data_IF_164875793022
#
_entry.id   IF_164875793022
#
_cell.length_a   1.000
_cell.length_b   1.000
_cell.length_c   1.000
_cell.angle_alpha   90.00
_cell.angle_beta   90.00
_cell.angle_gamma   90.00
#
_symmetry.space_group_name_H-M   'P 1'
#
loop_
_entity.id
_entity.type
_entity.pdbx_description
1 polymer ?
#
# COMPACT_ATOMS: atom_id res chain seq x y z
N UNK A 1 11.36 2.00 -7.09
CA UNK A 1 12.43 1.32 -7.59
C UNK A 1 12.43 0.66 -8.89
N UNK A 2 11.45 -0.48 -8.39
CA UNK A 2 11.34 -1.11 -10.21
C UNK A 2 10.78 -0.16 -11.48
N UNK A 3 10.63 0.87 -11.31
CA UNK A 3 9.89 1.45 -12.09
C UNK A 3 10.96 2.10 -13.21
N UNK A 4 12.41 2.03 -12.53
CA UNK A 4 13.53 2.43 -13.66
C UNK A 4 14.34 1.17 -14.39
N UNK A 5 14.23 0.25 -13.56
CA UNK A 5 15.03 -1.06 -14.11
C UNK A 5 14.86 -1.31 -15.46
N UNK A 6 13.91 -1.13 -16.38
CA UNK A 6 13.76 -1.23 -17.57
C UNK A 6 14.86 -0.68 -18.61
N UNK A 7 15.04 0.41 -18.23
CA UNK A 7 15.96 1.52 -18.60
C UNK A 7 17.47 0.74 -18.59
N UNK A 8 18.00 0.69 -17.40
CA UNK A 8 19.34 -0.64 -17.26
C UNK A 8 19.08 -1.42 -18.38
N UNK A 9 18.28 -2.34 -18.02
CA UNK A 9 18.15 -3.68 -18.72
C UNK A 9 18.20 -3.14 -20.22
N UNK A 10 17.75 -2.40 -21.01
CA UNK A 10 17.68 -1.98 -22.51
C UNK A 10 19.14 -1.14 -22.59
N UNK A 11 19.54 -0.29 -21.80
CA UNK A 11 21.02 0.59 -22.35
C UNK A 11 22.09 -0.91 -22.25
N UNK A 12 22.03 -2.05 -21.01
CA UNK A 12 22.68 -3.04 -20.89
C UNK A 12 22.64 -4.05 -22.27
N UNK A 13 21.29 -4.42 -22.89
CA UNK A 13 21.19 -5.13 -23.80
C UNK A 13 21.50 -5.02 -25.16
N UNK A 14 21.34 -3.09 -25.43
CA UNK A 14 21.92 -2.28 -26.47
C UNK A 14 23.53 -2.66 -26.34
N UNK A 15 23.92 -2.23 -25.37
CA UNK A 15 25.62 -2.46 -25.23
C UNK A 15 26.37 -3.43 -25.68
N UNK A 16 25.79 -5.02 -24.70
CA UNK A 16 25.81 -6.56 -25.47
C UNK A 16 25.23 -6.96 -26.96
N UNK A 17 24.33 -6.27 -27.33
CA UNK A 17 24.23 -6.47 -28.61
C UNK A 17 25.66 -5.74 -29.80
N UNK A 18 25.37 -4.91 -29.59
CA UNK A 18 26.28 -3.72 -30.37
C UNK A 18 27.76 -4.81 -30.14
N UNK A 19 28.51 -5.01 -29.11
CA UNK A 19 29.70 -5.45 -28.75
C UNK A 19 29.70 -6.98 -29.10
N UNK A 20 28.65 -7.77 -29.42
CA UNK A 20 28.61 -8.94 -30.20
C UNK A 20 29.07 -9.01 -31.37
N UNK A 21 28.56 -8.22 -32.77
CA UNK A 21 28.75 -8.18 -33.94
C UNK A 21 29.65 -7.07 -34.02
N UNK A 22 30.45 -6.49 -33.38
CA UNK A 22 31.85 -5.64 -33.34
C UNK A 22 32.93 -6.76 -33.47
N UNK A 23 34.23 -5.60 -33.34
CA UNK A 23 35.68 -6.06 -33.08
C UNK A 23 35.83 -5.87 -31.90
N UNK A 24 35.91 -6.08 -30.37
CA UNK A 24 35.80 -5.63 -29.29
C UNK A 24 37.36 -5.69 -28.92
N UNK A 25 37.89 -4.33 -28.49
CA UNK A 25 39.01 -4.64 -27.69
C UNK A 25 39.22 -5.49 -26.41
N UNK A 26 40.44 -5.42 -25.76
CA UNK A 26 40.89 -6.26 -24.64
C UNK A 26 40.06 -5.91 -23.21
N UNK A 27 40.07 -4.00 -23.26
CA UNK A 27 39.88 -3.44 -22.03
C UNK A 27 38.37 -3.23 -22.22
N UNK A 28 37.62 -2.61 -23.08
CA UNK A 28 36.26 -3.35 -23.50
C UNK A 28 35.72 -4.61 -23.17
N UNK A 29 36.37 -5.82 -23.50
CA UNK A 29 35.97 -6.80 -23.06
C UNK A 29 36.03 -7.19 -21.57
N UNK A 30 36.83 -7.00 -20.80
CA UNK A 30 36.87 -6.58 -19.32
C UNK A 30 36.01 -6.11 -18.50
N UNK A 31 35.05 -5.03 -19.01
CA UNK A 31 34.53 -4.22 -18.94
C UNK A 31 33.11 -4.72 -18.99
N UNK A 32 32.00 -5.32 -19.95
CA UNK A 32 31.35 -6.22 -20.64
C UNK A 32 31.65 -7.64 -19.32
N UNK A 33 32.49 -7.72 -19.12
CA UNK A 33 32.62 -9.10 -18.29
C UNK A 33 32.65 -9.13 -17.37
N UNK A 34 33.09 -7.78 -16.63
CA UNK A 34 32.00 -6.88 -14.86
C UNK A 34 30.82 -6.69 -15.13
N UNK A 35 30.26 -6.18 -15.80
CA UNK A 35 28.95 -6.07 -15.89
C UNK A 35 28.08 -7.22 -16.42
N UNK A 36 28.50 -8.52 -16.99
CA UNK A 36 28.22 -9.47 -17.32
C UNK A 36 28.12 -10.37 -15.71
N UNK A 37 28.64 -10.12 -15.02
CA UNK A 37 29.13 -11.27 -14.08
C UNK A 37 28.38 -10.42 -12.66
N UNK A 38 27.77 -9.08 -12.73
CA UNK A 38 27.39 -8.02 -11.66
C UNK A 38 25.89 -8.21 -12.39
N UNK A 39 25.10 -8.64 -13.68
CA UNK A 39 24.00 -8.90 -13.73
C UNK A 39 23.09 -9.92 -12.67
N UNK A 40 23.84 -11.33 -12.84
CA UNK A 40 23.52 -12.25 -12.14
C UNK A 40 23.57 -11.79 -10.37
N UNK A 41 24.15 -11.31 -9.75
CA UNK A 41 23.28 -10.54 -7.92
C UNK A 41 22.49 -10.05 -8.24
N UNK A 42 22.60 -9.43 -9.37
CA UNK A 42 21.47 -8.33 -9.28
C UNK A 42 19.76 -9.11 -9.58
N UNK A 43 20.17 -10.11 -10.39
CA UNK A 43 18.93 -10.85 -10.70
C UNK A 43 18.75 -11.59 -9.14
N UNK A 44 19.34 -12.49 -8.39
CA UNK A 44 19.07 -13.24 -7.66
C UNK A 44 18.37 -11.75 -6.53
N UNK A 45 19.09 -11.15 -6.00
CA UNK A 45 18.48 -9.62 -5.19
C UNK A 45 17.50 -9.78 -5.50
N UNK A 46 16.31 -9.46 -6.82
CA UNK A 46 14.96 -8.99 -7.33
C UNK A 46 14.52 -10.25 -6.76
N UNK A 47 14.75 -11.69 -7.21
CA UNK A 47 14.05 -13.27 -6.40
C UNK A 47 14.12 -12.92 -5.03
N UNK A 48 15.09 -12.75 -4.30
CA UNK A 48 15.34 -12.29 -2.76
C UNK A 48 14.12 -11.31 -2.33
N UNK A 49 14.10 -10.38 -3.15
CA UNK A 49 12.56 -8.96 -2.73
C UNK A 49 11.46 -9.80 -2.48
N UNK A 50 10.86 -10.78 -3.13
CA UNK A 50 10.06 -11.62 -3.20
C UNK A 50 9.04 -11.99 -1.87
N UNK A 51 10.02 -12.65 -0.81
CA UNK A 51 9.30 -13.02 0.41
C UNK A 51 9.83 -12.16 1.37
N UNK A 52 10.35 -11.04 0.90
CA UNK A 52 10.28 -9.85 1.89
C UNK A 52 9.00 -8.77 1.75
N UNK A 53 8.59 -8.36 0.23
CA UNK A 53 7.52 -8.00 -0.22
C UNK A 53 6.67 -8.77 0.44
N UNK A 54 6.35 -9.99 0.36
CA UNK A 54 5.19 -10.96 0.68
C UNK A 54 5.02 -10.20 2.51
N UNK A 55 5.88 -10.75 3.15
CA UNK A 55 5.88 -10.33 4.47
C UNK A 55 5.83 -8.97 5.21
N UNK A 56 5.67 -8.35 4.42
CA UNK A 56 5.81 -6.74 4.53
C UNK A 56 4.18 -6.56 4.26
N UNK A 57 3.60 -6.95 3.19
CA UNK A 57 2.39 -6.51 2.97
C UNK A 57 1.26 -7.23 3.71
N UNK A 58 1.84 -8.51 4.40
CA UNK A 58 1.17 -9.35 4.64
C UNK A 58 0.94 -8.56 6.45
N UNK A 59 2.00 -8.10 6.98
CA UNK A 59 2.38 -7.54 8.05
C UNK A 59 1.19 -5.96 7.96
N UNK A 60 1.44 -5.14 7.04
CA UNK A 60 0.53 -4.09 6.79
C UNK A 60 -0.83 -4.49 6.79
N UNK A 61 -1.40 -5.54 5.97
CA UNK A 61 -2.74 -6.08 6.22
C UNK A 61 -3.30 -6.32 7.21
N UNK A 62 -2.43 -6.77 8.45
CA UNK A 62 -2.98 -7.27 9.48
C UNK A 62 -2.99 -5.97 10.44
N UNK A 63 -1.76 -4.91 10.07
CA UNK A 63 -2.27 -3.55 11.14
C UNK A 63 -3.18 -2.73 10.84
N UNK A 64 -3.66 -2.68 8.82
CA UNK A 64 -4.96 -1.85 8.69
C UNK A 64 -6.16 -2.68 9.33
N UNK A 65 -6.77 -4.00 9.51
CA UNK A 65 -7.85 -4.75 10.08
C UNK A 65 -7.59 -3.97 11.48
N UNK A 66 -6.55 -4.66 12.31
CA UNK A 66 -6.36 -4.34 13.90
C UNK A 66 -6.71 -2.50 14.28
N UNK A 67 -6.24 -1.65 13.16
CA UNK A 67 -6.22 -0.44 13.40
C UNK A 67 -7.47 0.28 13.36
N UNK A 68 -8.52 -0.90 12.32
CA UNK A 68 -10.05 -0.70 11.97
C UNK A 68 -10.94 -1.26 13.22
N UNK A 69 -10.50 -2.55 13.60
CA UNK A 69 -11.28 -3.05 14.65
C UNK A 69 -11.02 -2.23 15.85
N UNK A 70 -9.58 -1.99 16.53
CA UNK A 70 -9.63 -0.84 17.53
C UNK A 70 -10.10 0.18 17.35
N UNK A 71 -10.78 1.33 15.93
CA UNK A 71 -11.57 2.27 16.20
C UNK A 71 -12.87 2.25 16.27
N UNK A 72 -12.86 0.71 15.42
CA UNK A 72 -14.18 0.91 15.82
C UNK A 72 -14.46 0.54 17.06
N UNK A 73 -14.32 -0.73 18.02
CA UNK A 73 -14.27 -0.51 19.19
C UNK A 73 -14.58 0.66 19.96
N UNK A 74 -13.44 1.91 19.78
CA UNK A 74 -13.56 3.13 20.62
C UNK A 74 -14.73 3.87 20.37
N UNK A 75 -15.09 4.18 19.10
CA UNK A 75 -16.10 4.89 18.34
C UNK A 75 -17.88 3.98 18.60
N UNK A 76 -17.63 2.46 19.14
CA UNK A 76 -18.83 2.33 19.76
C UNK A 76 -18.85 2.26 20.92
N UNK A 77 -18.01 2.49 22.11
CA UNK A 77 -17.87 2.32 23.54
C UNK A 77 -17.86 4.42 23.51
N UNK A 78 -17.50 5.21 23.04
CA UNK A 78 -18.47 6.56 22.85
C UNK A 78 -19.62 6.31 22.11
N UNK A 79 -20.25 5.48 21.86
CA UNK A 79 -21.58 6.08 21.49
C UNK A 79 -22.42 5.33 22.33
N UNK A 80 -21.85 4.31 23.23
CA UNK A 80 -22.49 3.77 24.36
C UNK A 80 -22.61 4.46 25.25
N UNK A 81 -21.79 5.39 25.78
CA UNK A 81 -21.52 6.34 27.10
C UNK A 81 -22.62 7.56 26.30
N UNK A 82 -22.95 7.77 25.31
CA UNK A 82 -23.50 8.87 25.08
C UNK A 82 -24.99 8.90 25.01
N UNK A 83 -25.00 7.20 24.36
CA UNK A 83 -26.44 6.66 24.61
C UNK A 83 -26.90 6.64 25.67
N UNK A 84 -25.99 6.09 26.94
CA UNK A 84 -26.65 6.15 28.05
C UNK A 84 -26.75 7.18 28.95
N UNK A 85 -26.10 8.04 28.86
CA UNK A 85 -25.96 9.64 29.13
C UNK A 85 -27.54 10.09 28.50
N UNK A 86 -28.07 10.15 27.39
CA UNK A 86 -29.22 10.27 26.98
C UNK A 86 -30.03 9.91 27.16
N UNK A 87 -30.45 8.14 27.69
CA UNK A 87 -31.04 7.61 28.80
C UNK A 87 -31.49 8.25 30.03
N UNK A 88 -30.44 8.79 30.79
CA UNK A 88 -30.77 9.60 32.19
C UNK A 88 -31.40 10.72 32.11
N UNK A 89 -30.97 11.31 30.85
CA UNK A 89 -31.34 12.58 30.96
C UNK A 89 -32.74 13.17 30.61
N UNK A 90 -33.81 13.98 31.00
CA UNK A 90 -35.26 14.09 30.92
C UNK A 90 -35.13 15.78 31.33
N UNK A 91 -34.34 16.23 31.68
CA UNK A 91 -33.99 18.15 31.66
C UNK A 91 -34.13 18.54 30.06
N UNK A 92 -34.82 19.16 29.86
CA UNK A 92 -35.15 20.12 28.34
C UNK A 92 -33.85 21.45 28.34
N UNK A 93 -33.12 21.80 29.18
CA UNK A 93 -31.86 22.23 28.91
C UNK A 93 -30.63 21.39 29.29
N UNK A 94 -30.37 20.01 29.60
CA UNK A 94 -29.50 19.71 29.14
C UNK A 94 -29.39 18.99 27.80
N UNK A 95 -30.76 18.47 27.49
CA UNK A 95 -31.13 17.84 25.78
C UNK A 95 -30.44 19.07 25.01
N UNK A 96 -30.81 20.07 25.19
CA UNK A 96 -30.59 21.31 24.43
C UNK A 96 -28.89 21.60 24.75
N UNK A 97 -28.59 21.41 25.81
CA UNK A 97 -26.59 21.49 25.35
C UNK A 97 -25.89 20.30 24.89
N UNK A 98 -26.63 18.86 24.96
CA UNK A 98 -26.17 17.82 24.40
C UNK A 98 -26.52 18.09 22.77
N UNK A 99 -26.98 18.79 22.40
CA UNK A 99 -27.38 18.99 21.04
C UNK A 99 -26.82 19.78 20.54
N UNK A 100 -26.51 21.18 21.45
CA UNK A 100 -25.45 22.01 20.97
C UNK A 100 -23.93 21.62 20.38
N UNK A 101 -23.44 20.80 21.84
CA UNK A 101 -22.12 20.18 21.36
C UNK A 101 -22.07 18.96 20.32
N UNK A 102 -23.30 18.64 19.73
CA UNK A 102 -23.29 17.65 18.19
C UNK A 102 -23.63 18.99 17.39
N UNK A 103 -23.60 19.64 17.59
CA UNK A 103 -24.15 21.14 16.15
C UNK A 103 -25.09 20.97 15.74
N UNK A 104 -26.35 20.55 16.40
CA UNK A 104 -27.68 19.81 16.31
C UNK A 104 -28.45 21.22 16.59
N UNK A 105 -28.40 22.53 16.21
CA UNK A 105 -29.39 23.34 16.57
C UNK A 105 -30.71 23.72 15.89
N UNK A 106 -30.36 23.09 14.39
CA UNK A 106 -31.51 22.79 13.71
C UNK A 106 -32.79 21.50 14.44
N UNK A 107 -32.36 20.54 14.90
CA UNK A 107 -33.38 19.73 15.71
C UNK A 107 -33.97 20.43 17.05
N UNK A 108 -33.21 21.45 17.44
CA UNK A 108 -33.43 21.80 18.95
C UNK A 108 -34.62 23.22 18.46
N UNK A 109 -34.51 23.60 17.45
CA UNK A 109 -35.57 24.61 16.86
C UNK A 109 -37.10 23.84 16.12
N UNK A 110 -36.97 22.69 15.64
CA UNK A 110 -37.93 21.58 14.83
C UNK A 110 -38.23 20.95 15.92
N UNK A 111 -38.07 20.95 17.19
CA UNK A 111 -38.65 19.75 18.34
C UNK A 111 -39.80 20.33 19.11
N UNK A 112 -40.92 19.52 19.34
CA UNK A 112 -42.35 20.32 20.06
C UNK A 112 -42.11 19.74 21.17
N UNK A 113 -41.60 19.15 21.66
CA UNK A 113 -41.19 18.84 23.12
C UNK A 113 -39.64 17.62 23.13
N UNK A 114 -39.82 17.95 24.78
CA UNK A 114 -38.53 17.30 25.39
C UNK A 114 -37.88 15.76 25.04
N UNK A 115 -39.26 15.13 24.89
CA UNK A 115 -39.10 14.09 24.03
C UNK A 115 -38.97 13.92 22.58
N UNK A 116 -39.41 14.85 21.71
CA UNK A 116 -39.31 14.75 20.17
C UNK A 116 -37.85 14.70 20.38
N UNK A 117 -36.75 15.86 20.72
CA UNK A 117 -35.77 16.55 20.87
C UNK A 117 -34.60 15.24 21.21
N UNK A 118 -35.12 14.56 22.21
CA UNK A 118 -34.42 13.05 22.79
C UNK A 118 -33.91 12.10 21.14
N UNK A 119 -35.32 12.00 21.02
CA UNK A 119 -35.97 10.73 19.86
C UNK A 119 -34.74 11.61 18.65
N UNK A 120 -34.72 12.89 18.10
CA UNK A 120 -34.11 13.21 17.32
C UNK A 120 -32.32 13.06 17.16
N UNK A 121 -32.48 13.51 18.60
CA UNK A 121 -30.74 13.51 19.18
C UNK A 121 -30.37 11.79 18.70
N UNK A 122 -31.29 11.08 19.30
CA UNK A 122 -31.14 9.52 18.98
C UNK A 122 -30.71 9.17 17.23
N UNK A 123 -31.70 9.44 16.86
CA UNK A 123 -31.46 9.47 15.56
C UNK A 123 -30.56 9.63 14.90
N UNK A 124 -29.92 10.93 14.86
CA UNK A 124 -28.80 11.33 14.48
C UNK A 124 -28.04 11.04 14.96
N UNK A 125 -27.86 10.44 15.93
CA UNK A 125 -26.86 9.84 16.29
C UNK A 125 -26.08 8.57 15.94
N UNK A 126 -27.98 7.70 15.54
CA UNK A 126 -27.56 6.10 15.40
C UNK A 126 -26.99 6.50 13.65
N UNK A 127 -27.82 7.80 12.87
CA UNK A 127 -27.46 7.83 11.42
C UNK A 127 -25.76 8.35 11.27
N UNK A 128 -25.58 9.04 12.33
CA UNK A 128 -24.01 9.57 11.94
C UNK A 128 -23.16 7.89 12.45
N UNK A 129 -23.20 7.51 13.30
CA UNK A 129 -22.78 6.16 13.59
C UNK A 129 -22.80 5.24 12.24
N UNK A 130 -23.50 5.16 12.02
CA UNK A 130 -23.92 4.27 10.90
C UNK A 130 -23.21 4.98 9.28
N UNK A 131 -22.97 5.89 9.11
CA UNK A 131 -22.81 6.82 8.15
C UNK A 131 -20.99 6.76 8.39
N UNK A 132 -20.54 6.77 9.27
CA UNK A 132 -18.81 6.88 10.08
C UNK A 132 -18.72 5.12 9.56
N UNK A 133 -19.77 4.01 9.97
CA UNK A 133 -18.67 2.71 9.94
C UNK A 133 -18.84 2.50 8.43
N UNK A 134 -19.72 3.35 7.78
CA UNK A 134 -19.76 2.59 6.17
C UNK A 134 -18.85 3.50 5.44
N UNK A 135 -18.74 4.83 5.89
CA UNK A 135 -16.96 5.57 5.71
C UNK A 135 -15.87 5.01 5.99
N UNK A 136 -15.68 4.50 6.65
CA UNK A 136 -14.35 3.90 7.42
C UNK A 136 -14.23 2.47 6.80
N UNK A 137 -15.23 1.79 6.14
CA UNK A 137 -15.43 0.49 5.75
C UNK A 137 -14.76 0.54 3.86
N UNK A 138 -15.49 1.80 3.51
CA UNK A 138 -15.25 2.31 2.33
C UNK A 138 -13.42 2.59 2.25
N UNK A 139 -13.32 3.05 3.07
CA UNK A 139 -11.43 3.96 3.25
C UNK A 139 -11.03 2.53 4.01
N UNK A 140 -11.28 1.76 4.88
CA UNK A 140 -10.48 0.15 4.67
C UNK A 140 -10.33 -0.44 3.37
N UNK A 141 -11.54 -0.39 2.41
CA UNK A 141 -11.22 -1.00 0.88
C UNK A 141 -10.19 -0.62 0.29
N UNK A 142 -10.65 0.27 0.01
CA UNK A 142 -9.47 1.46 -0.89
C UNK A 142 -8.49 1.25 0.36
N UNK A 143 -7.60 1.13 0.91
CA UNK A 143 -6.38 1.19 1.91
C UNK A 143 -5.94 -0.72 1.29
N UNK A 144 -6.92 -1.79 1.40
CA UNK A 144 -6.34 -2.99 0.79
C UNK A 144 -6.54 -2.80 -0.37
N UNK A 145 -7.54 -2.31 -0.81
CA UNK A 145 -7.57 -2.19 -2.72
C UNK A 145 -5.71 -1.55 -3.32
N UNK A 146 -5.12 -0.68 -2.40
CA UNK A 146 -4.50 -0.27 -3.29
C UNK A 146 -3.07 -0.96 -2.85
N UNK A 147 -2.86 -0.95 -1.16
CA UNK A 147 -2.10 -2.26 -1.08
C UNK A 147 -1.66 -3.55 -2.03
N UNK A 148 -2.86 -4.11 -2.19
CA UNK A 148 -2.94 -5.07 -3.13
C UNK A 148 -2.08 -4.65 -4.50
N UNK A 149 -2.47 -3.70 -5.16
CA UNK A 149 -2.33 -3.34 -6.05
C UNK A 149 -0.45 -2.93 -6.37
N UNK A 150 -0.53 -2.40 -4.80
CA UNK A 150 1.08 -2.26 -5.15
C UNK A 150 2.09 -3.08 -5.16
N UNK A 151 1.50 -4.08 -3.83
CA UNK A 151 2.16 -5.70 -3.98
C UNK A 151 2.24 -6.05 -5.18
N UNK A 152 1.33 -6.36 -5.46
CA UNK A 152 1.56 -7.44 -7.16
C UNK A 152 2.06 -6.46 -8.53
N UNK A 153 2.08 -5.01 -8.22
CA UNK A 153 2.80 -4.05 -9.06
C UNK A 153 4.33 -4.76 -8.71
N UNK A 154 4.92 -4.19 -7.55
CA UNK A 154 6.62 -4.24 -7.26
C UNK A 154 6.38 -6.34 -7.64
N UNK A 155 5.91 -7.55 -6.77
CA UNK A 155 6.49 -8.38 -7.16
C UNK A 155 6.50 -9.37 -8.45
N UNK A 156 5.53 -8.93 -9.53
CA UNK A 156 5.57 -8.67 -10.70
C UNK A 156 6.88 -7.94 -11.38
N UNK A 157 6.88 -6.85 -10.85
CA UNK A 157 7.79 -6.16 -11.77
C UNK A 157 9.64 -6.50 -10.89
N UNK A 158 9.80 -7.03 -9.53
CA UNK A 158 10.86 -7.64 -8.87
C UNK A 158 11.01 -9.46 -10.24
N UNK A 159 10.38 -10.01 -10.38
CA UNK A 159 10.18 -11.32 -10.93
C UNK A 159 10.49 -10.81 -12.84
N UNK A 160 10.04 -10.16 -13.31
CA UNK A 160 10.20 -9.84 -14.85
C UNK A 160 11.81 -9.34 -14.51
N UNK A 161 12.07 -8.34 -13.49
CA UNK A 161 13.45 -7.93 -14.12
C UNK A 161 14.74 -8.93 -13.09
N UNK A 162 13.69 -9.72 -12.18
CA UNK A 162 15.11 -11.03 -12.07
C UNK A 162 15.50 -12.03 -13.15
N UNK A 163 14.24 -12.06 -13.55
CA UNK A 163 14.31 -13.30 -14.44
C UNK A 163 15.13 -12.48 -15.98
N UNK A 164 15.09 -11.06 -16.38
CA UNK A 164 15.75 -10.50 -17.50
C UNK A 164 16.92 -10.59 -17.29
N UNK A 165 17.65 -10.14 -15.83
CA UNK A 165 19.16 -9.98 -15.79
C UNK A 165 19.49 -11.85 -15.84
N UNK A 166 18.74 -12.47 -15.28
CA UNK A 166 19.40 -14.09 -15.26
C UNK A 166 19.61 -14.32 -16.64
N UNK A 167 18.59 -13.75 -17.73
CA UNK A 167 18.36 -13.95 -19.42
C UNK A 167 19.99 -13.61 -19.50
N UNK A 168 19.94 -11.92 -19.57
CA UNK A 168 20.96 -11.55 -19.85
C UNK A 168 22.06 -11.89 -19.15
N UNK A 169 22.61 -12.52 -17.91
CA UNK A 169 23.49 -12.95 -17.78
C UNK A 169 24.35 -14.29 -18.63
N UNK A 170 22.89 -14.91 -19.08
CA UNK A 170 23.01 -16.23 -19.67
C UNK A 170 23.04 -16.22 -21.42
N UNK A 171 22.70 -14.77 -21.45
CA UNK A 171 23.44 -14.29 -22.85
C UNK A 171 24.70 -13.32 -22.95
N UNK A 172 25.01 -13.24 -22.08
CA UNK A 172 26.42 -12.68 -22.35
C UNK A 172 27.76 -13.61 -21.66
N UNK A 173 27.11 -14.84 -21.81
CA UNK A 173 28.16 -16.16 -21.38
C UNK A 173 29.43 -15.89 -22.42
N UNK A 174 29.88 -15.48 -23.38
CA UNK A 174 30.53 -15.18 -24.54
C UNK A 174 31.77 -14.62 -23.81
N UNK A 175 31.14 -13.17 -23.56
CA UNK A 175 31.72 -12.40 -22.62
C UNK A 175 32.80 -12.68 -21.63
N UNK A 176 32.47 -13.98 -21.09
CA UNK A 176 33.32 -14.93 -20.06
C UNK A 176 33.73 -15.93 -20.06
N UNK A 177 33.41 -16.43 -21.37
CA UNK A 177 34.09 -18.05 -22.08
C UNK A 177 35.65 -17.26 -22.52
N UNK A 178 35.58 -16.33 -23.70
CA UNK A 178 36.43 -15.77 -24.56
C UNK A 178 37.41 -15.35 -22.96
N UNK A 179 38.56 -16.59 -23.32
CA UNK A 179 39.74 -16.40 -22.72
C UNK A 179 40.70 -15.85 -23.79
N UNK A 180 41.87 -14.92 -23.61
CA UNK A 180 43.26 -14.63 -23.83
C UNK A 180 43.59 -15.36 -24.68
N UNK A 181 43.60 -16.09 -25.86
CA UNK A 181 44.01 -16.45 -26.96
C UNK A 181 44.39 -15.76 -28.14
N UNK A 182 44.82 -14.12 -27.75
CA UNK A 182 45.73 -13.94 -28.47
C UNK A 182 46.68 -13.10 -28.03
N UNK A 183 48.01 -14.06 -27.31
CA UNK A 183 49.34 -13.55 -27.25
C UNK A 183 50.28 -13.71 -28.56
#
# INVERSE_FOLDING_TARGET
MVDHVWSILLGLMFIFLYSQSSIIKPKQLSILKFFSWVALPIGIVYLLMLPLGINNSLTLYKNINNQFTNQQAQQQEQLQKVTEKLKTVNSQQELTNIANSLNLQNEIAASKSPQDLKNKIYQQIQTSAQNAVSTANVAKREQIKNLIKTAVRINLGAIISGVCFIILWRLTRWTRIIEKNVG
#
